data_IF_458928822906
#
_entry.id   IF_458928822906
#
_cell.length_a   1.000
_cell.length_b   1.000
_cell.length_c   1.000
_cell.angle_alpha   90.00
_cell.angle_beta   90.00
_cell.angle_gamma   90.00
#
_symmetry.space_group_name_H-M   'P 1'
#
loop_
_entity.id
_entity.type
_entity.pdbx_description
1 polymer ?
#
# COMPACT_ATOMS: atom_id res chain seq x y z
N UNK A 1 4.65 -11.28 6.97
CA UNK A 1 3.83 -10.20 8.49
C UNK A 1 3.05 -11.80 8.47
N UNK A 2 2.69 -12.24 9.61
CA UNK A 2 1.48 -13.03 9.82
C UNK A 2 0.16 -12.67 9.85
N UNK A 3 -0.68 -13.68 9.93
CA UNK A 3 -2.08 -12.91 10.66
C UNK A 3 -2.61 -13.29 11.89
N UNK A 4 -1.43 -13.66 12.75
CA UNK A 4 -1.09 -13.24 14.50
C UNK A 4 -1.00 -11.82 14.50
N UNK A 5 0.16 -11.50 14.12
CA UNK A 5 0.72 -10.46 14.04
C UNK A 5 -0.09 -8.62 13.81
N UNK A 6 -0.93 -9.11 12.75
CA UNK A 6 -2.07 -8.29 12.35
C UNK A 6 -3.20 -7.90 13.67
N UNK A 7 -3.48 -9.17 14.54
CA UNK A 7 -4.02 -9.37 15.33
C UNK A 7 -3.72 -8.83 16.55
N UNK A 8 -2.47 -9.10 16.85
CA UNK A 8 -1.19 -8.63 17.97
C UNK A 8 -1.45 -7.02 17.61
N UNK A 9 -1.27 -6.49 16.54
CA UNK A 9 -1.01 -4.90 16.32
C UNK A 9 -2.17 -4.52 16.68
N UNK A 10 -3.76 -5.11 16.37
CA UNK A 10 -4.80 -4.66 16.77
C UNK A 10 -5.40 -4.53 17.66
N UNK A 11 -5.00 -5.27 18.75
CA UNK A 11 -4.71 -5.64 19.99
C UNK A 11 -3.69 -4.37 20.88
N UNK A 12 -2.75 -4.26 20.85
CA UNK A 12 -1.88 -3.69 20.90
C UNK A 12 -2.54 -1.59 20.65
N UNK A 13 -2.83 -1.56 19.37
CA UNK A 13 -3.74 -0.39 19.07
C UNK A 13 -4.95 0.02 19.92
N UNK A 14 -5.52 -0.73 20.29
CA UNK A 14 -6.76 -0.65 21.39
C UNK A 14 -6.17 -0.60 22.65
N UNK A 15 -5.10 -1.04 22.94
CA UNK A 15 -4.91 -0.69 24.31
C UNK A 15 -4.10 0.91 24.58
N UNK A 16 -3.11 1.48 23.13
CA UNK A 16 -2.88 2.69 22.88
C UNK A 16 -4.17 3.56 22.81
N UNK A 17 -5.22 3.01 22.40
CA UNK A 17 -6.75 4.25 22.07
C UNK A 17 -7.23 4.28 23.44
N UNK A 18 -7.31 3.51 24.53
CA UNK A 18 -7.76 3.33 26.08
C UNK A 18 -6.75 4.24 26.59
N UNK A 19 -5.34 4.18 26.54
CA UNK A 19 -4.84 5.25 27.11
C UNK A 19 -4.50 6.52 26.69
N UNK A 20 -4.08 6.80 24.87
CA UNK A 20 -3.80 8.36 24.36
C UNK A 20 -4.80 8.30 23.31
N UNK A 21 -6.02 7.93 23.34
CA UNK A 21 -7.11 8.05 23.06
C UNK A 21 -6.99 7.38 21.48
N UNK A 22 -8.30 7.42 20.58
CA UNK A 22 -8.44 6.87 19.06
C UNK A 22 -6.96 7.03 18.28
N UNK A 23 -7.20 8.67 18.38
CA UNK A 23 -6.37 8.75 17.06
C UNK A 23 -5.33 8.51 17.37
N UNK A 24 -4.45 8.04 18.62
CA UNK A 24 -2.82 7.57 18.59
C UNK A 24 -3.49 5.83 18.31
N UNK A 25 -4.04 5.13 18.33
CA UNK A 25 -4.33 4.15 18.40
C UNK A 25 -4.31 3.43 16.77
N UNK A 26 -5.23 4.43 16.31
CA UNK A 26 -5.23 4.57 14.76
C UNK A 26 -4.06 5.07 14.19
N UNK A 27 -3.36 5.92 14.78
CA UNK A 27 -1.88 6.25 14.08
C UNK A 27 -1.08 5.05 13.94
N UNK A 28 -0.48 4.19 14.54
CA UNK A 28 0.13 3.55 15.09
C UNK A 28 -0.41 2.16 14.13
N UNK A 29 -1.68 1.99 14.57
CA UNK A 29 -2.29 0.85 13.34
C UNK A 29 -2.31 1.23 11.86
N UNK A 30 -2.89 2.29 11.42
CA UNK A 30 -3.20 2.69 10.12
C UNK A 30 -2.20 3.43 9.37
N UNK A 31 -0.94 4.76 10.31
CA UNK A 31 -0.49 5.28 9.56
C UNK A 31 1.41 4.28 9.80
N UNK A 32 0.87 4.08 11.07
CA UNK A 32 3.10 3.42 10.84
C UNK A 32 2.22 2.10 10.34
N UNK A 33 1.73 0.38 11.02
CA UNK A 33 2.01 -0.80 10.52
C UNK A 33 1.22 -1.01 9.15
N UNK A 34 -0.21 -0.24 8.94
CA UNK A 34 -1.02 -0.98 7.67
C UNK A 34 -0.04 0.09 6.61
N UNK A 35 0.67 1.40 6.82
CA UNK A 35 0.98 2.43 6.09
C UNK A 35 2.57 2.02 5.28
N UNK A 36 3.20 0.66 6.46
CA UNK A 36 4.42 0.64 5.77
C UNK A 36 4.02 -0.33 4.87
N UNK A 37 3.44 -1.74 5.21
CA UNK A 37 3.44 -2.87 4.21
C UNK A 37 2.39 -2.48 3.17
N UNK A 38 1.78 -1.37 2.58
CA UNK A 38 0.92 -0.80 2.18
C UNK A 38 2.09 0.22 0.54
N UNK A 39 2.75 0.55 1.78
CA UNK A 39 4.05 1.32 0.66
C UNK A 39 4.96 0.14 0.22
N UNK A 40 5.15 -0.92 0.82
CA UNK A 40 5.69 -2.18 -0.04
C UNK A 40 5.02 -2.91 -1.45
N UNK A 41 3.97 -2.81 -0.57
CA UNK A 41 3.11 -3.27 -1.99
C UNK A 41 3.10 -2.15 -3.43
N UNK A 42 3.38 -0.75 -2.89
CA UNK A 42 3.26 -0.25 -4.11
C UNK A 42 4.61 -0.30 -5.03
N UNK A 43 6.13 -0.73 -3.80
CA UNK A 43 6.92 -0.56 -4.54
C UNK A 43 7.00 -1.93 -5.09
N UNK A 44 6.31 -2.88 -4.67
CA UNK A 44 5.76 -3.87 -5.45
C UNK A 44 5.22 -4.42 -7.18
N UNK A 45 4.37 -3.60 -7.15
CA UNK A 45 3.15 -3.44 -8.20
C UNK A 45 4.24 -2.45 -9.19
N UNK A 46 5.07 -1.06 -8.80
CA UNK A 46 6.51 -0.58 -9.47
C UNK A 46 7.13 -1.31 -10.08
N UNK A 47 7.78 -2.75 -9.40
CA UNK A 47 8.34 -3.16 -10.43
C UNK A 47 8.02 -3.86 -11.20
N UNK A 48 6.31 -3.84 -11.72
CA UNK A 48 5.20 -4.95 -12.56
C UNK A 48 4.65 -4.21 -13.60
N UNK A 49 4.70 -2.92 -12.92
CA UNK A 49 4.22 -1.44 -14.29
C UNK A 49 4.34 -1.83 -15.58
N UNK A 50 5.46 -2.64 -15.98
CA UNK A 50 6.27 -2.54 -17.50
C UNK A 50 5.79 -3.98 -18.10
N UNK A 51 5.21 -4.75 -17.35
CA UNK A 51 4.59 -6.08 -17.79
C UNK A 51 3.18 -5.72 -18.01
N UNK A 52 3.17 -6.16 -19.58
CA UNK A 52 2.06 -6.08 -20.54
C UNK A 52 1.03 -6.96 -19.22
N UNK A 53 0.06 -6.47 -19.27
CA UNK A 53 -1.33 -6.95 -18.31
C UNK A 53 -2.30 -8.28 -19.14
N UNK A 54 -1.86 -9.28 -18.56
CA UNK A 54 -2.38 -10.48 -19.02
C UNK A 54 -3.67 -10.47 -19.20
N UNK A 55 -4.55 -9.66 -18.89
CA UNK A 55 -6.05 -9.46 -18.74
C UNK A 55 -6.58 -9.15 -20.11
N UNK A 56 -5.64 -7.67 -20.47
CA UNK A 56 -6.54 -7.12 -21.28
C UNK A 56 -6.04 -6.79 -22.76
N UNK A 57 -5.81 -8.38 -23.21
CA UNK A 57 -5.09 -8.96 -24.71
C UNK A 57 -6.30 -8.60 -25.87
N UNK A 58 -6.40 -7.12 -25.97
CA UNK A 58 -7.02 -6.50 -26.88
C UNK A 58 -6.49 -7.34 -28.14
N UNK A 59 -6.90 -7.23 -29.75
CA UNK A 59 -6.47 -7.52 -30.72
C UNK A 59 -5.15 -6.40 -31.32
N UNK A 60 -5.23 -5.74 -30.71
CA UNK A 60 -4.16 -4.38 -30.86
C UNK A 60 -2.92 -5.15 -29.70
N UNK A 61 -3.03 -5.50 -28.90
CA UNK A 61 -2.07 -6.06 -28.14
C UNK A 61 -0.85 -5.98 -29.37
N UNK A 62 0.31 -5.79 -28.19
CA UNK A 62 1.72 -6.22 -28.95
C UNK A 62 2.53 -7.22 -28.72
N UNK A 63 1.69 -8.47 -27.98
CA UNK A 63 1.97 -10.05 -27.80
C UNK A 63 1.06 -10.53 -29.03
N UNK A 64 -0.10 -9.65 -29.33
CA UNK A 64 -1.10 -10.54 -30.53
C UNK A 64 -0.32 -10.19 -31.82
N UNK A 65 0.39 -9.24 -31.97
CA UNK A 65 0.82 -8.56 -32.87
C UNK A 65 2.43 -9.92 -33.54
N UNK A 66 3.05 -10.14 -32.54
CA UNK A 66 4.21 -10.58 -32.38
C UNK A 66 3.99 -11.88 -32.98
N UNK A 67 2.96 -12.86 -33.07
CA UNK A 67 2.74 -13.97 -33.17
C UNK A 67 3.49 -15.11 -32.16
N UNK A 68 3.04 -16.49 -32.46
CA UNK A 68 3.47 -17.24 -31.02
C UNK A 68 4.53 -17.67 -30.66
N UNK A 69 5.97 -16.76 -30.93
CA UNK A 69 7.00 -16.92 -30.79
C UNK A 69 7.58 -15.87 -30.05
N UNK A 70 6.55 -14.68 -30.34
CA UNK A 70 6.68 -13.87 -29.35
C UNK A 70 6.05 -13.97 -27.95
N UNK A 71 4.81 -14.33 -27.65
CA UNK A 71 4.04 -14.80 -26.64
C UNK A 71 4.84 -15.74 -25.53
N UNK A 72 5.53 -16.78 -26.48
CA UNK A 72 6.45 -17.90 -25.42
C UNK A 72 7.74 -16.90 -24.89
N UNK A 73 7.80 -16.30 -26.04
CA UNK A 73 9.87 -15.50 -25.30
C UNK A 73 8.98 -14.40 -23.97
N UNK A 74 7.88 -13.75 -23.92
CA UNK A 74 7.43 -12.85 -23.36
C UNK A 74 7.24 -14.15 -21.82
N UNK A 75 6.46 -15.08 -21.84
CA UNK A 75 6.15 -15.47 -20.93
C UNK A 75 7.30 -16.37 -20.02
N UNK A 76 8.16 -17.05 -20.83
CA UNK A 76 9.14 -17.46 -20.34
C UNK A 76 9.86 -16.33 -19.37
N UNK A 77 10.32 -15.07 -20.32
CA UNK A 77 11.17 -14.04 -19.28
C UNK A 77 10.36 -13.58 -18.08
N UNK A 78 8.46 -13.20 -18.32
CA UNK A 78 7.62 -13.46 -17.16
C UNK A 78 8.11 -14.18 -15.43
N UNK A 79 8.17 -15.41 -16.59
CA UNK A 79 8.35 -16.79 -15.26
C UNK A 79 9.58 -16.62 -14.43
N UNK A 80 10.85 -16.39 -15.57
CA UNK A 80 12.47 -16.49 -14.98
C UNK A 80 12.49 -15.21 -14.39
N UNK A 81 11.99 -14.27 -14.84
CA UNK A 81 12.53 -12.60 -13.92
C UNK A 81 11.34 -12.13 -12.74
N UNK A 82 10.15 -12.35 -12.85
CA UNK A 82 8.90 -11.72 -12.49
C UNK A 82 8.09 -12.64 -11.41
N UNK A 83 8.73 -13.81 -11.50
CA UNK A 83 7.27 -14.73 -10.46
C UNK A 83 7.89 -14.69 -9.08
N UNK A 84 8.78 -14.19 -8.34
CA UNK A 84 8.99 -13.74 -7.10
C UNK A 84 8.39 -12.24 -6.83
N UNK A 85 8.30 -11.23 -7.53
CA UNK A 85 7.75 -10.06 -6.95
C UNK A 85 5.97 -10.32 -7.86
N UNK A 86 6.19 -10.69 -8.64
CA UNK A 86 4.37 -11.27 -8.98
C UNK A 86 3.49 -12.18 -7.53
N UNK A 87 4.77 -13.10 -6.58
CA UNK A 87 4.06 -13.81 -5.95
C UNK A 87 4.03 -12.71 -4.73
N UNK A 88 5.02 -11.92 -4.28
CA UNK A 88 5.47 -11.04 -3.68
C UNK A 88 3.65 -9.92 -3.63
N UNK A 89 3.78 -9.58 -4.99
CA UNK A 89 2.20 -8.45 -4.88
C UNK A 89 1.08 -8.79 -4.36
N UNK A 90 0.39 -10.78 -4.63
CA UNK A 90 -0.49 -11.15 -4.55
C UNK A 90 -0.44 -11.43 -3.19
N UNK A 91 0.84 -12.12 -1.98
CA UNK A 91 0.59 -12.10 -0.89
C UNK A 91 0.53 -10.51 -0.08
N UNK A 92 1.23 -9.54 -0.20
CA UNK A 92 0.43 -8.37 0.39
C UNK A 92 -0.47 -7.94 0.17
N UNK A 93 -1.45 -8.34 -1.23
CA UNK A 93 -2.54 -7.94 -1.52
C UNK A 93 -3.36 -8.40 -0.12
N UNK A 94 -3.28 -9.68 -0.64
CA UNK A 94 -4.16 -11.11 0.41
C UNK A 94 -3.70 -10.35 2.06
N UNK A 95 -2.92 -10.12 2.47
CA UNK A 95 -2.53 -9.69 3.63
C UNK A 95 -2.85 -7.88 4.00
N UNK A 96 -3.12 -7.40 3.18
CA UNK A 96 -3.81 -5.73 3.56
C UNK A 96 -5.37 -5.87 3.66
N UNK A 97 -5.95 -6.96 2.75
CA UNK A 97 -7.07 -6.77 2.53
C UNK A 97 -7.99 -7.74 3.84
N UNK A 98 -6.61 -8.43 5.08
CA UNK A 98 -7.52 -9.02 6.07
C UNK A 98 -6.97 -8.53 7.24
N UNK A 99 -6.24 -7.39 7.11
CA UNK A 99 -5.35 -6.32 7.67
C UNK A 99 -6.60 -5.28 7.76
N UNK A 100 -7.11 -4.67 6.93
CA UNK A 100 -8.46 -4.02 6.69
C UNK A 100 -9.64 -4.47 7.28
N UNK A 101 -9.73 -5.67 7.23
CA UNK A 101 -10.83 -6.23 7.71
C UNK A 101 -10.39 -6.17 9.68
N UNK A 102 -9.06 -6.74 10.11
CA UNK A 102 -9.07 -7.24 11.16
C UNK A 102 -8.81 -5.50 11.89
N UNK A 103 -8.59 -4.17 11.30
CA UNK A 103 -9.01 -2.70 11.81
C UNK A 103 -10.34 -2.46 11.77
N UNK A 104 -11.44 -2.98 11.29
CA UNK A 104 -12.46 -2.25 10.95
C UNK A 104 -13.44 -3.50 11.99
N UNK A 105 -12.66 -4.35 12.42
CA UNK A 105 -13.21 -5.24 13.80
C UNK A 105 -12.66 -4.46 15.04
N UNK A 106 -11.49 -3.45 14.88
CA UNK A 106 -11.56 -3.22 15.88
C UNK A 106 -11.58 -1.46 16.26
N UNK A 107 -11.60 -1.02 15.28
CA UNK A 107 -12.28 0.71 15.23
C UNK A 107 -13.69 0.51 14.36
N UNK A 108 -14.56 1.49 14.67
CA UNK A 108 -15.87 1.59 13.93
C UNK A 108 -15.38 2.90 12.48
N UNK A 109 -15.84 2.55 11.90
CA UNK A 109 -15.79 3.13 10.03
C UNK A 109 -15.70 5.09 10.49
N UNK A 110 -16.28 5.30 11.06
CA UNK A 110 -16.67 6.83 11.31
C UNK A 110 -15.24 7.23 12.59
N UNK A 111 -14.43 6.46 13.11
CA UNK A 111 -13.21 6.57 13.75
C UNK A 111 -12.48 6.64 12.61
N UNK A 112 -12.50 5.29 11.97
CA UNK A 112 -11.29 5.45 10.79
C UNK A 112 -11.13 6.78 9.99
N UNK A 113 -12.60 6.85 9.37
CA UNK A 113 -12.65 8.16 8.57
C UNK A 113 -12.34 9.75 9.27
N UNK A 114 -12.55 9.76 10.35
CA UNK A 114 -11.98 10.83 11.18
C UNK A 114 -10.63 11.39 11.42
N UNK A 115 -10.00 10.12 11.36
CA UNK A 115 -8.35 9.59 11.30
C UNK A 115 -7.73 9.96 9.67
N UNK A 116 -8.64 9.61 8.89
CA UNK A 116 -7.85 9.29 7.47
C UNK A 116 -8.34 11.30 7.09
N UNK A 117 -9.46 11.81 7.50
CA UNK A 117 -9.43 13.44 7.21
C UNK A 117 -8.52 14.43 7.65
N UNK A 118 -8.25 13.54 9.44
CA UNK A 118 -7.78 14.36 10.26
C UNK A 118 -5.87 14.77 9.87
N UNK A 119 -5.76 13.71 9.66
CA UNK A 119 -4.01 12.91 9.28
C UNK A 119 -3.84 13.10 7.37
N UNK A 120 -3.48 14.34 6.88
CA UNK A 120 -3.15 14.54 5.81
C UNK A 120 -1.89 13.97 4.95
N UNK A 121 -1.08 13.70 6.11
CA UNK A 121 0.07 13.10 5.61
C UNK A 121 0.38 11.70 6.92
N UNK A 122 0.12 10.35 6.33
CA UNK A 122 0.51 8.83 7.16
C UNK A 122 1.61 8.82 7.30
N UNK A 123 2.97 9.59 6.88
CA UNK A 123 4.59 9.54 6.75
C UNK A 123 4.86 7.89 6.00
N UNK A 124 3.88 7.67 5.22
CA UNK A 124 4.41 6.36 4.18
C UNK A 124 5.29 6.44 3.35
N UNK A 125 6.25 6.17 3.46
CA UNK A 125 7.87 6.15 2.29
C UNK A 125 8.94 7.13 3.13
N UNK A 126 8.92 7.87 4.18
CA UNK A 126 9.99 8.19 5.33
C UNK A 126 11.03 7.67 5.63
N UNK A 127 12.27 6.91 5.40
CA UNK A 127 13.31 6.27 6.06
C UNK A 127 13.66 7.00 7.22
N UNK A 128 13.06 6.97 8.29
CA UNK A 128 13.46 7.66 9.50
C UNK A 128 14.84 8.15 9.56
N UNK A 129 15.96 7.46 8.96
CA UNK A 129 17.42 7.98 8.46
C UNK A 129 17.20 9.48 7.62
N UNK A 130 15.92 9.49 6.66
CA UNK A 130 16.11 10.46 5.92
C UNK A 130 15.62 11.81 6.49
N UNK A 131 14.91 11.38 7.62
CA UNK A 131 14.13 12.73 7.80
C UNK A 131 15.12 13.32 8.85
N UNK A 132 16.21 12.66 9.40
CA UNK A 132 17.18 13.11 10.05
C UNK A 132 18.32 14.04 9.50
N UNK A 133 18.51 13.78 8.06
CA UNK A 133 19.30 14.81 7.37
C UNK A 133 18.16 16.14 6.44
N UNK A 134 17.18 15.80 6.50
CA UNK A 134 16.25 17.17 5.85
C UNK A 134 15.52 18.17 7.09
N UNK A 135 15.92 17.85 8.56
CA UNK A 135 16.29 19.20 9.18
C UNK A 135 16.80 20.46 8.91
N UNK A 136 18.13 20.24 7.88
CA UNK A 136 19.08 21.31 7.73
C UNK A 136 19.18 22.02 6.55
N UNK A 137 18.61 23.03 6.17
CA UNK A 137 18.41 23.46 4.63
C UNK A 137 17.41 23.26 3.91
N UNK A 138 15.61 23.60 4.45
CA UNK A 138 14.80 23.81 3.62
C UNK A 138 14.94 24.44 2.11
N UNK A 139 15.47 23.37 1.21
CA UNK A 139 15.70 24.02 -0.21
C UNK A 139 14.51 23.22 -0.56
N UNK A 140 13.24 23.65 -1.30
CA UNK A 140 12.62 23.05 -1.93
C UNK A 140 12.60 21.82 -3.17
N UNK A 141 12.67 20.81 -3.18
CA UNK A 141 12.82 19.86 -4.09
C UNK A 141 12.46 19.06 -5.02
N UNK A 142 12.04 19.16 -5.88
CA UNK A 142 11.30 18.26 -7.11
C UNK A 142 11.28 17.16 -6.62
N UNK A 143 12.14 15.93 -6.06
CA UNK A 143 11.49 14.98 -4.83
C UNK A 143 10.88 15.05 -4.18
N UNK A 144 11.50 16.17 -3.23
CA UNK A 144 9.87 16.27 -1.89
C UNK A 144 8.66 16.58 -2.77
N UNK A 145 8.40 16.97 -3.93
CA UNK A 145 7.00 17.23 -4.36
C UNK A 145 6.75 16.12 -4.49
N UNK A 146 6.83 15.17 -5.62
CA UNK A 146 6.91 14.09 -5.93
C UNK A 146 6.33 13.16 -4.72
N UNK A 147 7.12 13.03 -3.65
CA UNK A 147 6.79 12.00 -2.71
C UNK A 147 5.94 12.83 -2.00
N UNK A 148 5.35 14.23 -1.90
CA UNK A 148 4.22 14.29 -1.24
C UNK A 148 3.13 14.13 -2.33
N UNK A 149 3.68 14.12 -3.67
CA UNK A 149 1.98 13.44 -4.25
C UNK A 149 1.79 12.54 -4.83
N UNK A 150 2.88 11.25 -4.12
CA UNK A 150 2.78 9.90 -3.96
C UNK A 150 1.43 9.44 -2.44
N UNK A 151 2.66 10.59 -1.44
CA UNK A 151 1.78 10.21 -0.32
C UNK A 151 0.40 10.58 -0.50
N UNK A 152 -0.21 11.57 -1.06
CA UNK A 152 -1.60 12.17 -1.62
C UNK A 152 -2.41 10.71 -1.69
N UNK A 153 -1.67 10.27 -3.32
CA UNK A 153 -2.64 9.24 -3.90
C UNK A 153 -2.19 8.02 -3.04
N UNK A 154 -1.29 7.78 -1.90
CA UNK A 154 -1.28 6.07 -1.24
C UNK A 154 -2.29 6.62 0.08
N UNK A 155 -2.57 7.63 0.37
CA UNK A 155 -3.76 7.72 1.84
C UNK A 155 -4.81 7.83 0.86
N UNK A 156 -4.79 7.89 -0.83
CA UNK A 156 -6.83 8.06 -1.31
C UNK A 156 -6.73 6.35 -1.64
N UNK A 157 -5.75 5.63 -1.66
CA UNK A 157 -6.01 4.15 -1.95
C UNK A 157 -6.62 3.31 -0.54
N UNK A 158 -5.69 3.87 0.60
CA UNK A 158 -5.88 3.45 1.24
C UNK A 158 -7.33 3.32 2.21
N UNK A 159 -7.71 5.01 1.69
CA UNK A 159 -9.50 5.33 2.18
C UNK A 159 -10.00 4.60 1.61
N UNK A 160 -9.77 4.23 0.07
CA UNK A 160 -10.83 3.08 -0.85
C UNK A 160 -10.47 1.75 -0.09
N UNK A 161 -9.31 1.60 0.24
CA UNK A 161 -9.44 -0.24 0.90
C UNK A 161 -10.42 -0.09 2.27
N UNK A 162 -10.18 0.91 3.26
CA UNK A 162 -10.27 0.86 4.61
C UNK A 162 -11.98 1.09 4.36
N UNK A 163 -12.63 2.35 4.14
CA UNK A 163 -13.63 2.98 3.30
C UNK A 163 -14.38 2.45 2.03
N UNK A 164 -14.28 1.10 2.29
CA UNK A 164 -15.39 0.72 1.34
C UNK A 164 -16.85 1.31 1.93
N UNK A 165 -17.61 1.50 0.63
CA UNK A 165 -18.84 1.89 0.79
C UNK A 165 -19.14 0.85 0.20
N UNK A 166 -19.98 -0.03 1.48
CA UNK A 166 -21.38 -1.03 1.28
C UNK A 166 -22.44 -0.29 -0.05
N UNK A 167 -21.95 -0.64 -1.61
CA UNK A 167 -22.80 -0.69 -2.47
C UNK A 167 -23.98 -1.67 -1.75
N UNK A 168 -25.13 -0.58 -1.31
CA UNK A 168 -26.69 -1.68 -1.05
C UNK A 168 -27.15 -2.08 -2.67
#
# INVERSE_FOLDING_TARGET
MEFEQVQEYCREASQIAKHAGKHAGLSFLIGEKFGTNFSLLRKARRKLQFLYPGNDMSEDHPLNQGGRALKVSYAMTVQEHYSEPLEEVKYLESLLADFAKAILATFSQDEIKNYLESSPNLGIGSDPHELQEMENEAEFSVEELLLEAEEILALEDIKKLLLQKKSD
#
